data_IF_977052672844
#
_entry.id   IF_977052672844
#
_cell.length_a   1.000
_cell.length_b   1.000
_cell.length_c   1.000
_cell.angle_alpha   90.00
_cell.angle_beta   90.00
_cell.angle_gamma   90.00
#
_symmetry.space_group_name_H-M   'P 1'
#
loop_
_entity.id
_entity.type
_entity.pdbx_description
1 polymer ?
#
# COMPACT_ATOMS: atom_id res chain seq x y z
N UNK A 1 -5.45 15.29 35.49
CA UNK A 1 -4.76 14.06 35.10
C UNK A 1 -5.68 13.17 33.59
N UNK A 2 -6.64 13.10 33.24
CA UNK A 2 -7.60 12.46 31.98
C UNK A 2 -7.80 13.51 31.68
N UNK A 3 -8.02 14.78 31.83
CA UNK A 3 -8.43 16.15 30.81
C UNK A 3 -6.59 15.97 29.96
N UNK A 4 -5.68 16.32 30.61
CA UNK A 4 -4.10 16.06 30.02
C UNK A 4 -3.59 15.47 29.21
N UNK A 5 -4.10 14.12 29.48
CA UNK A 5 -4.39 12.81 28.59
C UNK A 5 -4.98 12.62 26.92
N UNK A 6 -6.41 13.16 27.03
CA UNK A 6 -6.76 13.84 26.51
C UNK A 6 -6.47 14.61 25.33
N UNK A 7 -5.85 16.02 25.87
CA UNK A 7 -5.37 17.11 25.41
C UNK A 7 -4.18 16.58 24.62
N UNK A 8 -3.60 15.42 25.09
CA UNK A 8 -2.38 15.00 24.34
C UNK A 8 -2.42 13.31 23.53
N UNK A 9 -3.66 13.31 23.69
CA UNK A 9 -4.10 12.26 23.04
C UNK A 9 -4.55 12.23 20.96
N UNK A 10 -5.41 13.74 21.48
CA UNK A 10 -6.16 14.30 20.40
C UNK A 10 -5.48 14.73 18.76
N UNK A 11 -4.18 15.49 18.94
CA UNK A 11 -3.25 15.26 18.20
C UNK A 11 -2.37 13.78 17.63
N UNK A 12 -2.55 13.40 18.31
CA UNK A 12 -1.79 12.11 18.13
C UNK A 12 -3.06 11.33 16.97
N UNK A 13 -4.02 11.37 17.44
CA UNK A 13 -5.76 10.51 16.52
C UNK A 13 -5.22 11.50 15.40
N UNK A 14 -5.34 12.71 15.63
CA UNK A 14 -5.68 13.43 14.18
C UNK A 14 -4.41 12.93 12.97
N UNK A 15 -3.32 13.24 13.81
CA UNK A 15 -2.08 12.89 12.63
C UNK A 15 -2.02 11.19 12.31
N UNK A 16 -2.68 10.62 13.16
CA UNK A 16 -2.93 9.03 12.82
C UNK A 16 -3.78 8.92 11.37
N UNK A 17 -5.35 9.33 11.98
CA UNK A 17 -6.06 9.51 10.48
C UNK A 17 -5.80 10.19 9.47
N UNK A 18 -4.81 11.10 9.52
CA UNK A 18 -4.56 12.35 8.48
C UNK A 18 -3.32 11.33 8.02
N UNK A 19 -2.08 10.81 8.35
CA UNK A 19 -1.54 10.23 7.52
C UNK A 19 -1.93 8.79 7.05
N UNK A 20 -2.85 7.88 7.69
CA UNK A 20 -3.59 6.86 7.52
C UNK A 20 -4.23 7.55 5.55
N UNK A 21 -5.11 7.87 5.99
CA UNK A 21 -6.18 8.74 4.79
C UNK A 21 -5.59 9.29 3.67
N UNK A 22 -4.28 10.22 3.76
CA UNK A 22 -3.35 11.00 2.96
C UNK A 22 -2.69 9.43 2.11
N UNK A 23 -1.96 8.70 3.30
CA UNK A 23 -1.24 7.74 2.52
C UNK A 23 -2.34 6.20 1.20
N UNK A 24 -3.81 6.36 1.70
CA UNK A 24 -4.57 5.42 0.98
C UNK A 24 -5.18 6.14 -0.28
N UNK A 25 -5.12 7.67 -0.20
CA UNK A 25 -5.32 8.20 -1.23
C UNK A 25 -4.57 8.76 -2.38
N UNK A 26 -2.92 8.70 -1.84
CA UNK A 26 -1.83 8.15 -2.79
C UNK A 26 -1.64 7.07 -3.33
N UNK A 27 -2.21 6.23 -2.60
CA UNK A 27 -2.05 4.40 -2.86
C UNK A 27 -3.14 4.60 -3.88
N UNK A 28 -4.49 5.05 -3.74
CA UNK A 28 -5.66 4.74 -4.61
C UNK A 28 -5.32 5.26 -5.51
N UNK A 29 -4.56 6.32 -6.76
CA UNK A 29 -4.07 7.41 -7.42
C UNK A 29 -3.30 6.48 -8.04
N UNK A 30 -2.07 5.46 -7.30
CA UNK A 30 -1.21 5.05 -7.73
C UNK A 30 -1.85 3.72 -8.88
N UNK A 31 -1.19 4.00 -10.06
CA UNK A 31 -1.44 2.46 -10.49
C UNK A 31 -0.99 1.15 -10.81
N UNK A 32 -1.59 0.56 -9.40
CA UNK A 32 -1.39 -0.18 -8.31
C UNK A 32 -1.67 -1.71 -8.75
N UNK A 33 -0.73 -2.60 -9.72
CA UNK A 33 -1.05 -3.34 -10.38
C UNK A 33 -2.34 -4.31 -9.45
N UNK A 34 -3.12 -4.97 -10.51
CA UNK A 34 -4.43 -5.76 -10.20
C UNK A 34 -3.76 -7.29 -9.30
N UNK A 35 -4.12 -6.79 -7.96
CA UNK A 35 -3.32 -8.10 -6.81
C UNK A 35 -2.38 -7.30 -6.01
N UNK A 36 -2.45 -6.18 -5.59
CA UNK A 36 -1.17 -5.21 -4.64
C UNK A 36 -2.16 -4.50 -3.99
N UNK A 37 -3.11 -4.31 -4.14
CA UNK A 37 -4.21 -3.66 -3.93
C UNK A 37 -4.61 -4.32 -2.75
N UNK A 38 -5.04 -5.95 -3.28
CA UNK A 38 -5.31 -7.07 -2.48
C UNK A 38 -4.82 -7.37 -1.25
N UNK A 39 -3.89 -6.88 -1.24
CA UNK A 39 -2.88 -7.38 -0.04
C UNK A 39 -3.17 -6.34 1.43
N UNK A 40 -3.62 -5.34 0.80
CA UNK A 40 -4.09 -3.79 1.66
C UNK A 40 -4.90 -3.71 2.77
N UNK A 41 -4.91 -4.03 4.22
CA UNK A 41 -6.13 -4.04 4.74
C UNK A 41 -7.64 -3.86 4.12
N UNK A 42 -8.17 -3.08 4.29
CA UNK A 42 -9.43 -2.98 3.84
C UNK A 42 -10.12 -3.79 2.75
N UNK A 43 -9.06 -3.37 1.51
CA UNK A 43 -9.48 -3.67 0.33
C UNK A 43 -9.75 -5.33 0.14
N UNK A 44 -8.52 -6.21 1.22
CA UNK A 44 -8.90 -7.97 1.09
C UNK A 44 -10.35 -8.27 1.56
N UNK A 45 -11.49 -7.07 2.03
CA UNK A 45 -12.45 -7.93 2.53
C UNK A 45 -13.63 -7.21 1.33
N UNK A 46 -12.85 -6.29 0.24
CA UNK A 46 -13.94 -6.09 -0.82
C UNK A 46 -13.76 -6.80 -2.38
N UNK A 47 -14.75 -7.10 -2.96
CA UNK A 47 -14.46 -7.73 -4.35
C UNK A 47 -13.29 -7.12 -5.24
N UNK A 48 -12.80 -7.80 -5.85
CA UNK A 48 -12.27 -6.65 -7.10
C UNK A 48 -11.98 -5.48 -7.60
N UNK A 49 -13.46 -5.44 -8.33
CA UNK A 49 -13.86 -4.67 -8.94
C UNK A 49 -14.19 -3.29 -7.89
N UNK A 50 -14.19 -3.61 -6.25
CA UNK A 50 -14.59 -2.49 -5.55
C UNK A 50 -13.02 -2.12 -4.13
N UNK A 51 -12.11 -2.45 -4.96
CA UNK A 51 -11.30 -2.38 -3.93
C UNK A 51 -10.68 -1.07 -3.76
N UNK A 52 -10.33 -0.61 -4.95
CA UNK A 52 -10.20 0.89 -4.64
C UNK A 52 -11.39 1.96 -4.66
N UNK A 53 -12.38 1.22 -4.79
CA UNK A 53 -13.52 2.80 -3.92
C UNK A 53 -13.94 2.15 -2.37
N UNK A 54 -13.36 0.93 -2.02
CA UNK A 54 -13.05 0.51 -1.09
C UNK A 54 -11.88 1.06 0.00
N UNK A 55 -10.84 1.32 -0.78
CA UNK A 55 -9.83 2.14 0.03
C UNK A 55 -10.06 4.20 0.00
N UNK A 56 -10.85 4.66 -0.93
CA UNK A 56 -11.14 5.64 -1.18
C UNK A 56 -12.07 6.37 -0.19
N UNK A 57 -13.11 5.12 -0.05
CA UNK A 57 -14.20 5.53 1.15
C UNK A 57 -13.78 5.09 2.28
N UNK A 58 -12.58 4.16 2.81
CA UNK A 58 -12.05 4.30 3.79
C UNK A 58 -10.68 5.35 4.06
N UNK A 59 -10.37 6.50 3.37
CA UNK A 59 -9.29 7.18 3.19
C UNK A 59 -10.58 8.59 3.61
N UNK A 60 -11.46 8.68 2.84
CA UNK A 60 -12.64 9.64 3.31
C UNK A 60 -12.95 9.83 4.79
N UNK A 61 -13.31 8.24 5.08
CA UNK A 61 -13.78 7.96 6.54
C UNK A 61 -12.98 8.19 7.49
N UNK A 62 -11.66 8.56 7.14
CA UNK A 62 -10.75 8.61 8.11
C UNK A 62 -10.09 10.35 8.15
N UNK A 63 -10.63 11.28 7.03
CA UNK A 63 -10.71 12.40 7.11
C UNK A 63 -11.54 13.03 7.28
N UNK A 64 -13.13 12.77 7.16
CA UNK A 64 -14.08 12.71 8.02
C UNK A 64 -14.20 12.22 9.07
N UNK A 65 -13.84 11.42 10.05
CA UNK A 65 -13.46 11.31 11.33
C UNK A 65 -12.65 12.22 11.88
N UNK A 66 -11.57 13.07 11.52
CA UNK A 66 -10.92 14.40 11.97
C UNK A 66 -11.83 15.28 11.75
N UNK A 67 -12.54 15.89 11.08
CA UNK A 67 -13.45 17.26 10.79
C UNK A 67 -14.74 16.89 11.27
N UNK A 68 -15.25 15.66 11.91
CA UNK A 68 -15.97 15.40 12.72
C UNK A 68 -15.54 15.41 14.20
N UNK A 69 -14.26 15.25 14.80
CA UNK A 69 -13.70 15.49 15.90
C UNK A 69 -13.61 17.07 16.12
N UNK A 70 -13.04 17.49 15.00
CA UNK A 70 -12.78 19.09 15.11
C UNK A 70 -13.43 20.02 15.36
N UNK A 71 -14.89 19.94 14.75
CA UNK A 71 -16.49 20.73 14.32
C UNK A 71 -17.04 20.47 15.23
N UNK A 72 -17.35 18.47 15.73
CA UNK A 72 -18.85 18.58 16.22
C UNK A 72 -17.93 18.34 17.65
N UNK A 73 -17.41 18.76 18.78
CA UNK A 73 -16.81 18.10 19.68
C UNK A 73 -17.67 18.03 21.06
N UNK A 74 -18.93 18.65 20.70
CA UNK A 74 -19.66 18.27 21.15
C UNK A 74 -21.15 17.75 21.44
N UNK A 75 -21.09 16.68 20.54
CA UNK A 75 -22.14 16.19 19.81
C UNK A 75 -21.95 14.52 20.26
N UNK A 76 -22.53 13.84 20.83
CA UNK A 76 -22.20 12.74 21.48
C UNK A 76 -22.30 11.48 20.34
N UNK A 77 -22.50 11.55 19.33
CA UNK A 77 -22.04 10.53 18.04
C UNK A 77 -21.31 10.87 17.92
N UNK A 78 -20.45 11.77 17.13
CA UNK A 78 -19.03 12.72 16.61
C UNK A 78 -18.23 11.67 17.52
N UNK A 79 -18.36 11.85 19.04
CA UNK A 79 -17.23 11.64 20.31
C UNK A 79 -16.90 10.05 20.16
N UNK A 80 -17.62 9.43 19.67
CA UNK A 80 -17.77 7.89 19.77
C UNK A 80 -17.73 6.93 18.70
N UNK A 81 -17.74 7.94 17.51
CA UNK A 81 -17.14 7.50 15.91
C UNK A 81 -15.79 6.80 15.99
N UNK A 82 -14.71 8.00 16.33
CA UNK A 82 -13.39 7.43 16.37
C UNK A 82 -12.89 5.83 17.22
N UNK A 83 -13.94 5.78 18.37
CA UNK A 83 -13.49 4.38 19.28
C UNK A 83 -14.39 3.60 18.02
N UNK A 84 -15.52 3.53 17.87
CA UNK A 84 -16.08 2.68 16.88
C UNK A 84 -14.86 2.04 15.80
N UNK A 85 -14.29 3.14 15.21
CA UNK A 85 -13.60 3.30 14.34
C UNK A 85 -12.47 2.16 14.41
N UNK A 86 -11.41 2.69 15.68
CA UNK A 86 -10.50 1.99 16.14
C UNK A 86 -10.83 0.58 16.55
N UNK A 87 -11.87 0.51 17.63
CA UNK A 87 -11.95 -0.87 17.69
C UNK A 87 -12.24 -1.71 16.69
N UNK A 88 -13.17 -1.63 15.67
CA UNK A 88 -13.83 -2.33 14.78
C UNK A 88 -12.37 -2.53 13.51
N UNK A 89 -11.34 -1.67 13.88
CA UNK A 89 -10.26 -1.78 13.08
C UNK A 89 -9.52 -2.98 13.76
N UNK A 90 -9.18 -2.90 15.26
CA UNK A 90 -8.22 -3.62 16.11
C UNK A 90 -8.78 -5.38 16.28
N UNK A 91 -10.34 -5.21 15.89
CA UNK A 91 -11.13 -6.43 15.86
C UNK A 91 -10.98 -7.14 14.29
N UNK A 92 -10.89 -5.92 13.38
CA UNK A 92 -10.91 -6.48 11.74
C UNK A 92 -9.06 -7.11 11.81
N UNK A 93 -8.28 -6.76 12.82
CA UNK A 93 -6.02 -6.71 12.00
C UNK A 93 -6.70 -8.36 13.06
N UNK A 94 -7.36 -8.22 14.19
CA UNK A 94 -7.13 -9.70 15.20
C UNK A 94 -7.43 -10.88 14.07
N UNK A 95 -9.08 -10.62 13.71
CA UNK A 95 -9.46 -11.77 12.51
C UNK A 95 -8.21 -11.80 11.42
N UNK A 96 -7.95 -11.15 10.60
CA UNK A 96 -7.14 -11.24 9.32
C UNK A 96 -5.66 -11.95 9.72
N UNK A 97 -5.42 -11.66 11.27
CA UNK A 97 -4.05 -12.28 11.77
C UNK A 97 -4.17 -13.97 11.57
N UNK A 98 -5.59 -14.38 11.91
CA UNK A 98 -6.00 -15.69 12.69
C UNK A 98 -6.11 -16.13 10.81
N UNK A 99 -6.94 -15.53 10.15
CA UNK A 99 -7.27 -16.61 8.77
C UNK A 99 -6.03 -15.82 7.88
N UNK A 100 -5.65 -14.91 7.55
CA UNK A 100 -4.73 -14.56 6.44
C UNK A 100 -3.58 -13.76 7.09
N UNK A 101 -2.67 -14.53 8.02
CA UNK A 101 -1.60 -13.78 8.49
C UNK A 101 0.05 -13.08 7.61
N UNK A 102 -0.78 -13.49 6.01
CA UNK A 102 0.46 -12.85 5.03
C UNK A 102 -0.38 -11.82 4.69
N UNK A 103 -1.32 -10.98 4.74
CA UNK A 103 -2.05 -10.08 4.48
C UNK A 103 -1.40 -8.43 5.07
N UNK A 104 -1.23 -7.57 5.10
CA UNK A 104 -0.53 -6.38 5.48
C UNK A 104 -1.53 -5.46 6.18
N UNK A 105 -1.38 -4.91 6.93
CA UNK A 105 -2.52 -4.57 8.19
C UNK A 105 -3.05 -3.00 7.83
N UNK A 106 -2.87 -1.99 6.15
CA UNK A 106 -2.82 -1.20 5.38
C UNK A 106 -3.91 -0.07 6.04
N UNK A 107 -3.18 -0.11 7.51
CA UNK A 107 -3.41 1.33 7.78
C UNK A 107 -2.73 2.61 7.31
N UNK A 108 -1.38 2.21 6.65
CA UNK A 108 -0.92 3.31 5.95
C UNK A 108 -0.57 3.05 4.55
N UNK A 109 -1.59 2.50 3.70
CA UNK A 109 -1.51 1.83 2.50
C UNK A 109 -0.08 0.97 2.79
N UNK A 110 0.27 1.15 1.39
CA UNK A 110 1.84 -0.24 1.00
C UNK A 110 2.84 0.41 1.88
N UNK A 111 2.75 1.49 2.43
CA UNK A 111 3.91 1.33 4.07
C UNK A 111 3.79 0.09 4.79
N UNK A 112 2.57 0.01 5.08
CA UNK A 112 2.12 -1.17 5.95
C UNK A 112 1.72 -2.24 5.23
N UNK A 113 2.21 -2.70 4.43
CA UNK A 113 2.11 -3.99 3.64
C UNK A 113 2.88 -5.37 4.63
N UNK A 114 3.66 -4.66 5.80
CA UNK A 114 4.29 -5.87 6.54
C UNK A 114 2.93 -7.02 7.36
N UNK A 115 3.31 -7.90 7.30
CA UNK A 115 2.30 -9.43 8.11
C UNK A 115 1.80 -8.95 9.00
N UNK A 116 0.74 -8.22 9.41
CA UNK A 116 -0.36 -8.19 10.87
C UNK A 116 0.32 -8.93 11.43
N UNK A 117 1.31 -8.40 12.72
CA UNK A 117 2.05 -8.98 13.88
C UNK A 117 1.55 -8.38 14.98
N UNK A 118 1.51 -8.81 16.66
CA UNK A 118 1.02 -8.79 17.56
C UNK A 118 1.36 -7.44 17.37
N UNK A 119 1.99 -6.45 17.36
CA UNK A 119 2.61 -4.96 17.52
C UNK A 119 1.21 -3.85 16.62
N UNK A 120 0.91 -4.67 15.43
CA UNK A 120 0.27 -3.65 14.95
C UNK A 120 -1.16 -3.61 15.25
N UNK A 121 -1.93 -4.91 16.02
CA UNK A 121 -3.14 -5.14 16.97
C UNK A 121 -3.07 -4.15 18.16
N UNK A 122 -1.62 -3.87 18.85
CA UNK A 122 -1.11 -3.37 19.84
C UNK A 122 -1.80 -1.93 19.67
N UNK A 123 -0.99 -1.51 18.71
CA UNK A 123 -0.78 0.15 17.99
C UNK A 123 -2.51 0.44 17.92
N UNK A 124 -3.36 -0.62 17.11
CA UNK A 124 -4.68 -0.46 17.22
C UNK A 124 -5.81 0.24 18.18
N UNK A 125 -5.27 -1.09 19.14
CA UNK A 125 -6.05 -0.96 20.86
C UNK A 125 -5.36 0.13 21.45
N UNK A 126 -4.01 0.71 21.48
CA UNK A 126 -3.60 1.82 22.22
C UNK A 126 -4.50 3.14 21.72
N UNK A 127 -4.79 3.13 19.80
CA UNK A 127 -5.89 3.95 19.65
C UNK A 127 -7.09 4.22 19.55
N UNK A 128 -7.68 3.02 20.32
CA UNK A 128 -8.87 2.88 20.49
C UNK A 128 -8.92 3.37 22.04
N UNK A 129 -7.78 2.70 22.64
CA UNK A 129 -8.05 3.79 23.81
C UNK A 129 -7.65 5.23 24.17
N UNK A 130 -6.72 5.79 23.25
CA UNK A 130 -6.74 6.93 23.01
C UNK A 130 -7.92 7.67 22.59
N UNK A 131 -8.57 7.07 21.72
CA UNK A 131 -10.13 7.92 21.11
C UNK A 131 -11.14 7.72 22.63
N UNK A 132 -11.42 6.31 22.76
CA UNK A 132 -11.54 6.84 24.50
C UNK A 132 -12.20 7.74 25.31
N UNK A 133 -10.36 7.72 25.51
CA UNK A 133 -10.28 9.37 26.54
C UNK A 133 -10.57 10.62 25.96
N UNK A 134 -10.39 10.92 24.50
CA UNK A 134 -10.65 11.67 24.11
C UNK A 134 -12.59 11.76 23.87
N UNK A 135 -12.76 10.79 23.63
CA UNK A 135 -14.47 10.43 23.30
C UNK A 135 -15.13 11.02 25.03
N UNK A 136 -14.61 10.57 25.89
CA UNK A 136 -14.87 10.99 27.55
C UNK A 136 -14.90 12.72 27.81
N UNK A 137 -13.46 12.79 27.81
CA UNK A 137 -13.09 14.37 28.26
C UNK A 137 -13.45 15.57 27.04
N UNK A 138 -14.14 14.81 26.05
CA UNK A 138 -14.01 16.51 24.72
C UNK A 138 -13.26 16.95 25.13
N UNK A 139 -11.64 16.97 24.93
CA UNK A 139 -10.53 18.24 24.40
C UNK A 139 -11.68 18.76 23.57
N UNK A 140 -11.61 19.56 23.37
CA UNK A 140 -12.06 20.72 21.99
C UNK A 140 -10.90 21.47 21.47
N UNK A 141 -10.75 22.21 20.51
CA UNK A 141 -9.79 22.94 20.19
C UNK A 141 -8.92 23.87 21.05
N UNK A 142 -9.70 24.58 21.98
CA UNK A 142 -9.18 25.07 23.49
C UNK A 142 -8.29 24.07 24.12
N UNK A 143 -8.23 23.05 23.78
CA UNK A 143 -7.58 22.41 24.67
C UNK A 143 -5.88 22.43 24.10
N UNK A 144 -6.09 22.41 22.72
CA UNK A 144 -4.46 22.86 22.08
C UNK A 144 -4.42 24.37 22.78
N UNK A 145 -4.58 25.25 23.58
CA UNK A 145 -4.09 26.55 23.37
C UNK A 145 -3.89 26.45 25.15
N UNK A 146 -4.17 25.55 26.18
CA UNK A 146 -3.88 25.23 27.52
C UNK A 146 -2.69 24.48 27.56
N UNK A 147 -1.65 24.62 26.93
CA UNK A 147 -0.49 23.39 26.43
C UNK A 147 0.00 23.72 27.66
N UNK A 148 0.83 22.11 28.36
CA UNK A 148 1.17 22.17 29.42
C UNK A 148 2.47 21.59 29.33
N UNK A 149 4.09 21.77 30.01
CA UNK A 149 4.73 20.76 30.07
C UNK A 149 4.33 19.17 30.75
N UNK A 150 3.05 19.12 31.16
CA UNK A 150 2.78 17.90 31.46
C UNK A 150 1.86 17.09 30.41
N UNK A 151 1.54 18.16 29.53
CA UNK A 151 0.54 17.73 28.36
C UNK A 151 2.06 16.92 26.86
N UNK A 152 2.91 18.14 27.21
CA UNK A 152 3.93 17.49 26.48
C UNK A 152 4.63 16.17 26.85
N UNK A 153 4.81 15.84 27.64
CA UNK A 153 5.24 14.82 28.22
C UNK A 153 4.09 13.22 28.16
N UNK A 154 2.95 13.49 28.10
CA UNK A 154 1.66 12.67 27.86
C UNK A 154 1.95 12.57 26.03
N UNK A 155 2.51 13.51 25.64
CA UNK A 155 2.21 13.49 23.97
C UNK A 155 3.61 12.67 23.60
N UNK A 156 4.92 13.38 24.66
CA UNK A 156 5.91 11.97 23.72
C UNK A 156 6.16 10.86 24.41
N UNK A 157 5.49 10.62 25.35
CA UNK A 157 5.07 9.17 26.09
C UNK A 157 4.40 8.53 24.68
N UNK A 158 3.08 9.23 24.66
CA UNK A 158 2.00 8.05 23.73
C UNK A 158 2.52 7.81 22.23
N UNK A 159 3.37 9.30 21.65
CA UNK A 159 4.00 8.81 20.48
C UNK A 159 5.32 7.59 20.73
N UNK A 160 6.02 8.05 21.63
CA UNK A 160 7.21 6.86 22.12
C UNK A 160 6.72 5.47 21.96
N UNK A 161 5.58 5.51 22.27
CA UNK A 161 4.77 4.24 22.78
C UNK A 161 4.33 3.42 21.10
N UNK A 162 3.71 4.46 20.65
CA UNK A 162 3.39 4.16 19.12
C UNK A 162 4.19 4.35 17.86
N UNK A 163 5.80 4.65 18.28
CA UNK A 163 6.67 4.39 17.12
C UNK A 163 7.25 2.70 17.66
N UNK A 164 7.37 2.08 19.37
CA UNK A 164 7.61 1.02 19.43
C UNK A 164 6.80 0.23 19.42
N UNK A 165 5.43 0.16 18.82
CA UNK A 165 4.76 -0.45 18.08
C UNK A 165 4.47 -0.40 16.62
N UNK A 166 5.58 0.12 16.20
CA UNK A 166 5.22 0.62 14.62
C UNK A 166 6.32 -0.33 14.24
N UNK A 167 5.79 -1.01 13.50
CA UNK A 167 6.89 -2.25 12.42
C UNK A 167 7.39 -1.13 11.73
N UNK A 168 6.37 -0.78 10.80
CA UNK A 168 6.79 0.30 9.40
C UNK A 168 8.26 0.64 10.01
N UNK A 169 8.58 1.51 10.67
CA UNK A 169 9.86 2.07 11.13
C UNK A 169 11.18 0.76 10.69
N UNK A 170 11.19 -0.08 11.27
CA UNK A 170 11.75 -1.23 10.84
C UNK A 170 12.01 -1.92 9.93
N UNK A 171 10.76 -1.92 9.29
CA UNK A 171 10.88 -2.11 7.44
C UNK A 171 11.58 -0.82 6.77
N UNK A 172 10.74 -0.11 6.97
CA UNK A 172 11.34 1.40 6.40
C UNK A 172 12.38 1.34 6.37
N UNK A 173 13.40 1.28 7.31
CA UNK A 173 14.92 1.48 7.94
C UNK A 173 15.39 0.39 6.55
N UNK A 174 14.72 -1.11 6.87
CA UNK A 174 15.71 -2.33 6.35
C UNK A 174 15.38 -1.97 4.77
N UNK A 175 14.68 -1.08 4.56
CA UNK A 175 13.68 -0.59 3.28
C UNK A 175 14.87 0.34 2.43
N UNK A 176 15.45 0.90 3.37
CA UNK A 176 16.28 2.60 2.89
C UNK A 176 17.58 1.89 3.02
N UNK A 177 18.24 1.76 4.08
CA UNK A 177 19.34 0.70 4.09
C UNK A 177 19.91 -0.30 3.21
N UNK A 178 18.51 -0.99 2.88
CA UNK A 178 18.97 -1.99 1.92
C UNK A 178 18.07 -1.84 0.48
N UNK A 179 18.31 -1.79 -0.59
CA UNK A 179 18.14 -1.41 -1.81
C UNK A 179 17.04 -2.75 -2.31
N UNK A 180 15.81 -2.23 -1.98
CA UNK A 180 14.80 -3.62 -2.39
C UNK A 180 15.10 -4.53 -3.39
N UNK A 181 15.38 -5.41 -3.39
CA UNK A 181 15.34 -6.69 -4.52
C UNK A 181 14.56 -6.14 -5.66
N UNK A 182 14.93 -6.23 -6.60
CA UNK A 182 13.69 -5.59 -8.48
C UNK A 182 12.58 -6.63 -7.99
N UNK A 183 12.49 -7.72 -7.82
CA UNK A 183 11.46 -8.71 -7.44
C UNK A 183 10.22 -8.09 -6.49
N UNK A 184 11.20 -7.14 -5.44
CA UNK A 184 9.71 -6.68 -4.72
C UNK A 184 9.61 -5.32 -4.92
N UNK A 185 10.16 -4.66 -5.91
CA UNK A 185 9.95 -3.20 -6.43
C UNK A 185 8.69 -3.20 -7.67
N UNK A 186 7.76 -2.35 -6.85
CA UNK A 186 6.64 -2.00 -7.73
C UNK A 186 7.20 -0.90 -8.87
N UNK A 187 6.95 -1.81 -10.09
CA UNK A 187 7.01 -1.02 -11.48
C UNK A 187 6.08 -0.87 -12.01
N UNK A 188 5.51 0.55 -12.57
CA UNK A 188 4.40 0.50 -13.35
C UNK A 188 4.78 -0.26 -14.73
N UNK A 189 3.67 -1.21 -15.30
CA UNK A 189 3.56 -1.67 -16.47
C UNK A 189 3.42 -0.65 -18.15
N UNK A 190 3.15 0.30 -17.46
CA UNK A 190 3.48 1.27 -18.22
C UNK A 190 4.98 1.80 -18.74
N UNK A 191 5.72 1.97 -18.14
CA UNK A 191 6.88 2.20 -17.47
C UNK A 191 7.57 0.57 -18.16
N UNK A 192 7.74 0.03 -18.14
CA UNK A 192 8.29 -1.30 -18.35
C UNK A 192 7.62 -1.39 -20.22
N UNK A 193 6.56 -1.27 -20.62
CA UNK A 193 5.96 -1.26 -21.96
C UNK A 193 6.90 0.02 -22.55
N UNK A 194 6.30 1.05 -22.15
CA UNK A 194 7.20 2.55 -22.70
C UNK A 194 9.19 2.17 -23.01
N UNK A 195 9.37 1.38 -21.89
CA UNK A 195 10.95 0.93 -22.19
C UNK A 195 11.15 -0.27 -23.51
N UNK A 196 10.05 -1.18 -23.57
CA UNK A 196 10.11 -2.25 -24.46
C UNK A 196 9.77 -1.34 -25.77
N UNK A 197 8.94 -0.48 -26.06
CA UNK A 197 8.54 0.35 -27.30
C UNK A 197 9.79 0.76 -27.46
N UNK A 198 10.45 1.51 -26.82
CA UNK A 198 11.98 2.11 -27.09
C UNK A 198 13.00 1.22 -27.63
N UNK A 199 12.96 0.14 -27.34
CA UNK A 199 13.88 -1.18 -27.39
C UNK A 199 14.01 -1.08 -29.04
N UNK A 200 15.75 -1.80 -28.90
CA UNK A 200 16.02 -2.59 -30.50
C UNK A 200 15.11 -3.29 -30.74
N UNK A 201 15.15 -4.60 -29.76
CA UNK A 201 14.17 -5.40 -29.95
C UNK A 201 12.90 -5.71 -30.07
N UNK A 202 12.28 -3.93 -29.95
CA UNK A 202 10.42 -4.03 -29.92
C UNK A 202 10.87 -3.64 -31.77
N UNK A 203 11.61 -2.82 -32.18
CA UNK A 203 11.92 -2.29 -33.64
C UNK A 203 11.72 -3.31 -34.84
N UNK A 204 12.78 -4.17 -34.06
CA UNK A 204 12.74 -6.01 -34.81
C UNK A 204 11.62 -6.81 -35.03
N UNK A 205 10.66 -6.39 -34.20
CA UNK A 205 9.64 -7.15 -34.19
C UNK A 205 8.37 -6.58 -34.76
N UNK A 206 8.13 -5.20 -34.54
CA UNK A 206 6.84 -4.11 -34.55
C UNK A 206 6.53 -4.17 -36.14
N UNK A 207 6.91 -4.97 -36.53
CA UNK A 207 6.38 -5.01 -38.51
C UNK A 207 5.48 -6.17 -38.47
N UNK A 208 5.73 -7.19 -37.35
CA UNK A 208 4.75 -8.32 -37.63
C UNK A 208 4.16 -8.44 -36.45
N UNK A 209 3.91 -7.51 -36.17
CA UNK A 209 2.55 -7.72 -34.92
C UNK A 209 1.28 -6.97 -35.55
N UNK A 210 0.74 -7.45 -35.12
CA UNK A 210 -1.03 -7.12 -35.37
C UNK A 210 -1.54 -5.73 -34.68
N UNK A 211 -0.92 -5.76 -33.41
CA UNK A 211 -1.40 -4.63 -32.03
C UNK A 211 -0.33 -3.82 -31.45
N UNK A 212 -0.78 -2.84 -31.62
CA UNK A 212 0.70 -2.13 -30.51
C UNK A 212 0.08 -2.68 -29.07
N UNK A 213 -0.83 -2.95 -28.48
CA UNK A 213 -1.29 -3.10 -27.14
C UNK A 213 -1.05 -4.27 -26.85
N UNK A 214 -0.74 -4.78 -25.94
CA UNK A 214 -0.08 -6.61 -25.46
C UNK A 214 -1.30 -7.12 -24.88
N UNK A 215 -1.97 -8.29 -25.59
CA UNK A 215 -2.82 -9.08 -25.67
C UNK A 215 -2.95 -9.43 -24.04
N UNK A 216 -1.77 -10.22 -23.14
CA UNK A 216 -2.00 -9.95 -22.02
C UNK A 216 -0.08 -9.92 -21.71
N UNK A 217 -0.02 -9.59 -20.12
CA UNK A 217 1.30 -9.32 -19.44
C UNK A 217 1.16 -10.23 -18.22
N UNK A 218 2.01 -10.43 -17.80
CA UNK A 218 2.29 -10.94 -16.09
C UNK A 218 3.70 -10.44 -15.87
N UNK A 219 4.16 -10.64 -14.99
CA UNK A 219 5.62 -10.76 -14.27
C UNK A 219 6.06 -11.79 -13.41
N UNK A 220 7.20 -12.17 -13.38
CA UNK A 220 7.91 -13.07 -12.87
C UNK A 220 9.12 -12.78 -12.47
N UNK A 221 9.40 -11.92 -10.93
CA UNK A 221 10.70 -11.90 -10.52
C UNK A 221 11.26 -10.59 -10.68
N UNK A 222 12.09 -10.42 -11.30
CA UNK A 222 12.75 -8.74 -12.13
C UNK A 222 12.16 -8.93 -13.75
N UNK A 223 11.80 -9.78 -14.37
CA UNK A 223 11.14 -9.57 -15.74
C UNK A 223 9.61 -9.86 -15.86
N UNK A 224 9.45 -8.40 -16.41
CA UNK A 224 8.26 -8.53 -16.98
C UNK A 224 8.00 -8.68 -18.31
N UNK A 225 6.93 -9.55 -18.45
CA UNK A 225 6.34 -10.41 -19.75
C UNK A 225 5.40 -9.57 -20.49
N UNK A 226 5.33 -9.04 -22.04
CA UNK A 226 4.34 -8.85 -23.27
C UNK A 226 3.84 -9.48 -24.04
N UNK A 227 2.91 -10.12 -24.31
CA UNK A 227 2.17 -10.81 -25.55
C UNK A 227 2.05 -10.41 -26.36
N UNK A 228 2.28 -9.93 -27.68
CA UNK A 228 1.76 -9.49 -28.97
C UNK A 228 1.28 -10.57 -29.76
N UNK A 229 -0.11 -10.50 -29.85
CA UNK A 229 -0.82 -10.77 -31.37
C UNK A 229 0.45 -10.60 -32.83
N UNK A 230 0.92 -11.66 -33.43
CA UNK A 230 1.52 -11.56 -34.74
C UNK A 230 0.84 -12.17 -35.52
N UNK A 231 1.56 -12.03 -37.07
CA UNK A 231 0.50 -12.36 -38.47
C UNK A 231 0.48 -14.34 -38.10
N UNK A 232 -0.02 -14.62 -38.99
CA UNK A 232 0.18 -16.67 -38.81
C UNK A 232 -0.56 -17.19 -37.44
N UNK A 233 -1.27 -16.14 -36.49
CA UNK A 233 -1.34 -16.48 -35.08
C UNK A 233 -0.72 -17.07 -34.89
N UNK A 234 0.77 -16.39 -35.07
CA UNK A 234 2.07 -16.68 -33.84
C UNK A 234 1.51 -15.56 -32.83
N UNK A 235 2.32 -15.62 -31.62
CA UNK A 235 2.37 -14.27 -30.23
C UNK A 235 4.26 -13.92 -30.42
N UNK A 236 4.29 -12.78 -30.56
CA UNK A 236 5.43 -12.26 -30.11
C UNK A 236 5.49 -12.07 -28.56
N UNK A 237 6.48 -13.36 -27.86
CA UNK A 237 6.66 -12.45 -26.34
C UNK A 237 7.96 -11.73 -26.04
N UNK A 238 7.68 -10.67 -25.40
CA UNK A 238 9.11 -9.61 -24.86
C UNK A 238 9.26 -10.30 -23.54
N UNK A 239 10.16 -10.36 -22.75
CA UNK A 239 10.52 -10.37 -21.38
C UNK A 239 11.76 -8.57 -21.16
N UNK A 240 11.02 -7.86 -20.27
CA UNK A 240 11.92 -7.09 -20.04
C UNK A 240 12.22 -7.05 -18.51
N UNK A 241 13.85 -6.47 -18.57
CA UNK A 241 13.68 -6.65 -17.23
C UNK A 241 13.99 -5.33 -16.35
N UNK A 242 13.62 -5.51 -15.31
CA UNK A 242 12.96 -4.19 -14.64
C UNK A 242 13.80 -3.47 -13.76
N UNK A 243 15.38 -3.76 -13.74
CA UNK A 243 16.47 -3.14 -13.10
C UNK A 243 17.46 -2.57 -14.09
N UNK A 244 17.98 -1.79 -13.79
CA UNK A 244 19.19 -0.70 -14.55
C UNK A 244 18.31 0.02 -15.66
N UNK A 245 19.85 1.19 -15.86
CA UNK A 245 19.17 2.17 -16.87
C UNK A 245 19.18 2.02 -18.25
N UNK A 246 19.78 0.62 -18.58
CA UNK A 246 19.40 -0.03 -19.93
C UNK A 246 18.95 -1.68 -19.76
N UNK A 247 17.77 -1.91 -19.23
CA UNK A 247 17.39 -2.62 -19.43
C UNK A 247 17.52 -3.66 -20.35
N UNK A 248 17.43 -5.15 -20.23
CA UNK A 248 17.50 -6.05 -21.15
C UNK A 248 16.12 -6.29 -21.89
N UNK A 249 16.03 -6.24 -23.05
CA UNK A 249 15.01 -6.91 -23.37
C UNK A 249 15.34 -8.29 -24.53
N UNK A 250 14.57 -9.43 -24.06
CA UNK A 250 14.64 -10.64 -24.66
C UNK A 250 13.21 -10.97 -25.57
N UNK A 251 13.10 -11.25 -26.87
CA UNK A 251 11.94 -12.18 -27.03
C UNK A 251 12.17 -13.23 -27.52
N UNK A 252 10.87 -13.51 -28.06
CA UNK A 252 10.57 -14.80 -28.47
C UNK A 252 9.37 -14.87 -29.16
N UNK A 253 9.31 -15.89 -30.61
CA UNK A 253 8.07 -16.06 -30.94
C UNK A 253 7.06 -17.28 -30.99
N UNK A 254 6.48 -17.35 -30.52
CA UNK A 254 5.39 -18.70 -30.30
C UNK A 254 4.24 -19.12 -30.90
N UNK A 255 4.08 -20.29 -31.11
CA UNK A 255 3.11 -20.59 -32.29
C UNK A 255 1.89 -20.57 -30.90
N UNK A 256 0.64 -20.94 -31.31
CA UNK A 256 -0.93 -21.25 -30.99
C UNK A 256 -0.86 -22.17 -29.54
N UNK A 257 0.16 -23.09 -29.19
CA UNK A 257 0.24 -23.81 -28.24
C UNK A 257 1.49 -23.13 -27.25
N UNK A 258 1.93 -22.19 -27.42
CA UNK A 258 3.12 -21.76 -26.73
C UNK A 258 4.52 -22.16 -27.01
N UNK A 259 3.91 -22.92 -27.69
CA UNK A 259 6.05 -23.72 -28.41
C UNK A 259 6.82 -22.68 -28.63
N UNK A 260 8.25 -22.51 -28.62
CA UNK A 260 8.62 -21.64 -29.71
C UNK A 260 9.13 -22.19 -30.97
N UNK A 261 8.65 -21.30 -31.94
CA UNK A 261 8.76 -21.99 -33.60
C UNK A 261 10.76 -21.79 -34.12
N UNK A 262 11.37 -22.38 -32.72
CA UNK A 262 12.66 -22.47 -33.09
C UNK A 262 13.62 -20.97 -33.46
N UNK A 263 15.19 -21.25 -33.19
CA UNK A 263 15.97 -21.58 -31.87
C UNK A 263 15.62 -20.38 -30.76
N UNK A 264 15.69 -20.52 -29.67
CA UNK A 264 16.18 -19.05 -28.91
C UNK A 264 17.70 -18.70 -29.39
N UNK A 265 17.70 -17.84 -29.41
CA UNK A 265 19.47 -17.71 -29.81
C UNK A 265 19.90 -17.60 -28.09
N UNK A 266 20.77 -18.16 -28.05
CA UNK A 266 21.18 -18.32 -27.19
C UNK A 266 22.03 -17.32 -26.40
N UNK A 267 22.26 -16.63 -25.72
CA UNK A 267 22.87 -15.62 -25.00
C UNK A 267 22.28 -15.94 -23.12
N UNK A 268 22.57 -17.19 -22.59
CA UNK A 268 22.44 -17.61 -21.15
C UNK A 268 24.06 -17.62 -21.09
N UNK A 269 25.31 -16.58 -20.38
CA UNK A 269 25.99 -16.87 -19.49
C UNK A 269 25.50 -15.92 -18.49
N UNK A 270 24.76 -17.28 -17.27
CA UNK A 270 24.24 -17.04 -15.88
C UNK A 270 25.99 -16.69 -15.66
N UNK A 271 26.23 -15.46 -15.19
CA UNK A 271 26.96 -15.30 -14.07
C UNK A 271 26.67 -15.76 -12.91
N UNK A 272 26.90 -16.74 -12.11
CA UNK A 272 26.91 -16.98 -10.86
C UNK A 272 27.17 -15.72 -9.64
#
# INVERSE_FOLDING_TARGET
>A
MLSTIAAAALPILIAMLLLGGVAKLFMAGSDAEPGGLGRLGPAVLAPPRFRKAAMIGCALGELGLIGVLLLLPDHAVARWMPVAFFTVATYVLWDLRRRRPDVGCGCFGEVSAAPIGMRSIGRAAVLAGAAVIVAVESPGLAALSSWSWMTTAWLAGGVTLLLLLSTEIEETTSRLRHRAPCEQRAIPAKRALSRLQSSTAWRSHAPVLMSDEPADTWRELCWRFFVFPAQDGADVVFAVYLSGRRPAVKSAIVNADGQPITPLRESMRVSA
#
